data_IF_292027626147
#
_entry.id   IF_292027626147
#
_cell.length_a   1.000
_cell.length_b   1.000
_cell.length_c   1.000
_cell.angle_alpha   90.00
_cell.angle_beta   90.00
_cell.angle_gamma   90.00
#
_symmetry.space_group_name_H-M   'P 1'
#
loop_
_entity.id
_entity.type
_entity.pdbx_description
1 polymer ?
#
# COMPACT_ATOMS: atom_id res chain seq x y z
N UNK A 1 1.11 13.02 0.15
CA UNK A 1 0.34 13.67 0.09
C UNK A 1 -1.46 13.11 -0.19
N UNK A 2 -1.37 11.94 0.74
CA UNK A 2 -2.57 10.96 0.92
C UNK A 2 -3.33 11.89 1.58
N UNK A 3 -3.74 12.55 2.45
CA UNK A 3 -4.40 13.11 3.46
C UNK A 3 -5.30 14.04 2.07
N UNK A 4 -4.79 14.63 1.16
CA UNK A 4 -5.10 15.63 0.04
C UNK A 4 -5.66 14.83 -1.02
N UNK A 5 -5.55 13.56 -0.83
CA UNK A 5 -5.66 12.15 -2.69
C UNK A 5 -7.07 12.04 -1.15
N UNK A 6 -7.85 11.91 -0.10
CA UNK A 6 -8.60 11.07 0.69
C UNK A 6 -9.51 12.38 0.52
N UNK A 7 -9.29 13.46 0.61
CA UNK A 7 -10.29 14.48 0.36
C UNK A 7 -10.61 14.76 -0.91
N UNK A 8 -10.27 14.94 -1.65
CA UNK A 8 -10.22 14.58 -3.15
C UNK A 8 -11.25 13.47 -3.65
N UNK A 9 -11.19 12.46 -3.31
CA UNK A 9 -11.96 11.42 -3.22
C UNK A 9 -13.40 11.79 -2.49
N UNK A 10 -13.37 11.45 -1.03
CA UNK A 10 -14.35 12.49 -0.48
C UNK A 10 -15.21 13.48 -1.09
N UNK A 11 -14.67 14.45 -2.01
CA UNK A 11 -14.95 15.86 -2.36
C UNK A 11 -15.66 15.44 -3.78
N UNK A 12 -15.00 14.33 -4.54
CA UNK A 12 -15.75 14.03 -5.92
C UNK A 12 -16.92 13.73 -5.43
N UNK A 13 -17.61 12.94 -4.76
CA UNK A 13 -18.94 12.21 -4.41
C UNK A 13 -19.20 11.03 -5.44
N UNK A 14 -18.33 10.20 -5.82
CA UNK A 14 -18.12 9.25 -6.32
C UNK A 14 -18.19 8.05 -5.12
N UNK A 15 -18.88 6.72 -5.40
CA UNK A 15 -18.71 6.13 -4.42
C UNK A 15 -17.09 5.42 -4.32
N UNK A 16 -16.61 4.85 -3.30
CA UNK A 16 -15.60 4.34 -3.21
C UNK A 16 -15.17 3.24 -3.92
N UNK A 17 -16.16 2.25 -4.02
CA UNK A 17 -16.10 1.16 -5.13
C UNK A 17 -15.94 1.41 -6.37
N UNK A 18 -15.95 2.51 -6.84
CA UNK A 18 -15.76 2.81 -8.14
C UNK A 18 -14.64 3.45 -8.46
N UNK A 19 -13.62 3.47 -7.44
CA UNK A 19 -11.73 3.99 -7.61
C UNK A 19 -11.28 3.43 -7.49
N UNK A 20 -10.17 3.17 -8.40
CA UNK A 20 -8.91 2.32 -8.00
C UNK A 20 -7.87 3.36 -7.21
N UNK A 21 -7.56 2.84 -6.09
CA UNK A 21 -6.63 4.04 -4.81
C UNK A 21 -5.22 2.90 -4.95
N UNK A 22 -4.58 3.31 -5.32
CA UNK A 22 -3.23 2.93 -4.87
C UNK A 22 -1.78 3.49 -3.87
N UNK A 23 -1.36 2.99 -3.20
CA UNK A 23 -0.42 3.65 -2.48
C UNK A 23 0.96 2.69 -2.01
N UNK A 24 2.13 3.05 -1.55
CA UNK A 24 3.19 2.05 -1.63
C UNK A 24 3.80 2.35 0.11
N UNK A 25 4.10 1.20 0.42
CA UNK A 25 4.90 0.99 1.22
C UNK A 25 6.63 1.89 1.33
N UNK A 26 6.90 2.93 1.92
CA UNK A 26 8.56 3.90 1.49
C UNK A 26 9.26 2.71 1.97
N UNK A 27 10.79 3.12 1.27
CA UNK A 27 11.85 2.53 1.92
C UNK A 27 12.61 2.40 3.60
N UNK A 28 12.30 3.19 4.21
CA UNK A 28 12.05 2.83 5.32
C UNK A 28 11.29 2.95 6.43
N UNK A 29 10.01 2.15 5.55
CA UNK A 29 9.10 1.62 6.63
C UNK A 29 9.27 0.00 6.24
N UNK A 30 9.85 -0.39 5.26
CA UNK A 30 10.23 -1.60 4.95
C UNK A 30 10.67 -3.01 6.21
N UNK A 31 9.94 -3.93 5.90
CA UNK A 31 9.91 -4.87 7.40
C UNK A 31 8.69 -5.64 7.71
N UNK A 32 8.89 -6.17 8.35
CA UNK A 32 7.41 -6.78 8.81
C UNK A 32 6.36 -5.59 9.29
N UNK A 33 6.78 -5.66 11.24
CA UNK A 33 5.66 -4.70 11.88
C UNK A 33 5.60 -3.18 11.24
N UNK A 34 6.76 -2.32 10.35
CA UNK A 34 6.87 -1.26 10.00
C UNK A 34 5.85 -1.66 8.86
N UNK A 35 6.02 -2.19 8.16
CA UNK A 35 5.24 -2.46 6.87
C UNK A 35 3.10 -2.22 7.48
N UNK A 36 3.19 -3.08 8.06
CA UNK A 36 2.09 -3.35 8.91
C UNK A 36 1.33 -1.19 9.06
N UNK A 37 2.28 -1.30 10.09
CA UNK A 37 2.12 0.17 10.70
C UNK A 37 2.37 1.31 9.72
N UNK A 38 2.96 1.24 8.48
CA UNK A 38 3.17 2.23 7.50
C UNK A 38 1.66 1.89 6.74
N UNK A 39 1.21 1.26 6.18
CA UNK A 39 -0.30 0.62 6.07
C UNK A 39 -1.57 1.23 6.29
N UNK A 40 -1.50 0.54 7.66
CA UNK A 40 -2.36 1.48 8.58
C UNK A 40 -2.30 3.12 8.84
N UNK A 41 -1.41 3.36 8.78
CA UNK A 41 -0.70 5.28 8.33
C UNK A 41 -1.52 5.58 7.22
N UNK A 42 -0.91 5.03 5.86
CA UNK A 42 -1.63 5.00 4.67
C UNK A 42 -3.21 5.53 4.84
N UNK A 43 -3.92 3.91 5.59
CA UNK A 43 -5.33 3.95 5.39
C UNK A 43 -6.12 5.35 6.38
N UNK A 44 -4.99 5.15 7.22
CA UNK A 44 -5.72 7.14 7.81
C UNK A 44 -5.79 8.31 7.62
N UNK A 45 -4.31 8.52 6.73
CA UNK A 45 -4.19 9.43 6.17
C UNK A 45 -5.16 9.61 5.00
N UNK A 46 -5.47 8.31 3.84
CA UNK A 46 -6.47 8.65 3.01
C UNK A 46 -8.14 8.39 3.51
N UNK A 47 -8.20 8.28 4.68
CA UNK A 47 -9.65 8.01 5.33
C UNK A 47 -10.42 6.93 4.45
N UNK A 48 -9.55 5.97 4.50
CA UNK A 48 -10.17 4.31 3.77
C UNK A 48 -10.08 2.95 4.43
N UNK A 49 -10.81 2.02 4.32
CA UNK A 49 -10.50 0.86 5.17
C UNK A 49 -10.32 0.02 4.49
N UNK A 50 -9.80 0.17 3.01
CA UNK A 50 -9.74 -0.66 2.06
C UNK A 50 -8.18 0.33 0.69
N UNK A 51 -7.25 -0.38 0.49
CA UNK A 51 -6.56 -0.23 -0.42
C UNK A 51 -7.09 -0.85 -1.46
N UNK A 52 -7.04 -0.53 -3.03
CA UNK A 52 -7.29 -1.38 -4.40
C UNK A 52 -5.69 -1.85 -4.79
N UNK A 53 -4.37 -1.16 -4.37
CA UNK A 53 -3.05 -1.85 -4.66
C UNK A 53 -2.29 -1.04 -3.76
N UNK A 54 -1.79 -2.21 -3.08
CA UNK A 54 -0.26 -1.64 -2.51
C UNK A 54 0.85 -2.21 -2.62
N UNK A 55 2.24 -1.43 -2.77
CA UNK A 55 3.20 -1.40 -3.61
C UNK A 55 4.76 -2.05 -2.27
N UNK A 56 5.49 -2.48 -2.64
CA UNK A 56 6.61 -2.13 -2.27
C UNK A 56 7.10 -0.76 -3.15
N UNK A 57 7.51 -0.49 -3.06
CA UNK A 57 7.86 0.87 -3.71
C UNK A 57 9.36 0.67 -4.14
N UNK A 58 10.12 0.46 -3.75
CA UNK A 58 11.49 -0.12 -4.12
C UNK A 58 12.43 -1.27 -3.48
N UNK A 59 13.35 -1.55 -4.64
CA UNK A 59 13.38 -3.00 -3.60
C UNK A 59 14.69 -2.54 -2.44
N UNK A 60 14.33 -2.47 -1.55
CA UNK A 60 15.29 -2.16 0.00
C UNK A 60 15.76 -3.78 0.01
N UNK A 61 17.73 -3.59 -0.03
CA UNK A 61 18.50 -5.12 -0.05
C UNK A 61 17.91 -5.77 1.08
N UNK A 62 17.83 -7.02 1.32
CA UNK A 62 17.47 -8.08 2.79
C UNK A 62 15.92 -7.27 3.21
N UNK A 63 15.43 -6.56 2.66
CA UNK A 63 13.90 -6.22 3.55
C UNK A 63 12.79 -6.46 2.22
N UNK A 64 12.58 -6.46 0.99
CA UNK A 64 11.99 -6.34 0.10
C UNK A 64 11.47 -7.28 0.17
N UNK A 65 11.70 -8.73 0.27
CA UNK A 65 11.10 -10.07 -0.15
C UNK A 65 10.61 -10.08 1.55
N UNK A 66 10.48 -9.83 2.43
CA UNK A 66 9.80 -10.09 3.92
C UNK A 66 8.52 -8.74 3.73
N UNK A 67 8.87 -8.07 2.95
CA UNK A 67 8.22 -6.81 3.10
C UNK A 67 6.78 -7.10 1.87
N UNK A 68 7.14 -7.94 1.00
CA UNK A 68 5.83 -8.54 0.22
C UNK A 68 5.71 -9.60 0.86
N UNK A 69 5.68 -10.01 1.58
CA UNK A 69 5.40 -10.96 2.48
C UNK A 69 4.26 -10.58 3.54
N UNK A 70 4.54 -9.42 4.01
CA UNK A 70 3.09 -8.52 4.70
C UNK A 70 2.40 -8.12 3.85
N UNK A 71 2.41 -7.69 2.22
CA UNK A 71 1.92 -6.96 1.73
C UNK A 71 0.68 -8.32 1.19
N UNK A 72 1.20 -9.52 0.65
CA UNK A 72 0.32 -11.03 0.75
C UNK A 72 -0.68 -11.50 1.85
N UNK A 73 -0.05 -10.61 3.14
CA UNK A 73 -0.98 -11.09 4.05
C UNK A 73 -2.07 -9.67 4.36
N UNK A 74 -2.36 -8.50 3.98
CA UNK A 74 -2.70 -7.70 3.58
C UNK A 74 -3.73 -8.20 2.66
N UNK A 75 -3.31 -8.98 2.03
CA UNK A 75 -4.10 -9.50 0.58
C UNK A 75 -5.51 -10.87 1.08
N UNK A 76 -4.53 -11.53 2.27
CA UNK A 76 -5.63 -12.45 2.83
C UNK A 76 -6.65 -11.85 3.92
N UNK A 77 -5.96 -10.85 4.58
CA UNK A 77 -7.03 -10.25 5.43
C UNK A 77 -7.75 -9.15 4.53
N UNK A 78 -7.89 -9.02 3.34
CA UNK A 78 -8.78 -7.98 2.47
C UNK A 78 -8.81 -6.58 2.87
N UNK A 79 -7.93 -6.60 3.57
CA UNK A 79 -7.46 -5.13 3.34
C UNK A 79 -6.76 -4.51 2.29
N UNK A 80 -6.97 -5.17 1.14
CA UNK A 80 -5.97 -4.98 -0.24
C UNK A 80 -6.90 -5.70 -0.99
N UNK A 81 -6.67 -4.91 -2.36
CA UNK A 81 -7.70 -6.09 -3.77
C UNK A 81 -6.47 -6.32 -4.45
N UNK A 82 -5.41 -6.34 -4.22
CA UNK A 82 -3.98 -6.43 -5.23
C UNK A 82 -2.96 -6.12 -4.59
N UNK A 83 -1.85 -6.90 -4.93
CA UNK A 83 -0.46 -7.22 -4.20
C UNK A 83 0.82 -6.13 -5.78
N UNK A 84 1.24 -6.21 -5.40
CA UNK A 84 2.85 -5.77 -6.35
C UNK A 84 3.97 -5.05 -5.82
N UNK A 85 4.86 -4.37 -6.90
CA UNK A 85 6.09 -4.16 -6.58
C UNK A 85 5.85 -3.25 -7.76
N UNK A 86 7.08 -1.92 -6.88
CA UNK A 86 7.64 -0.91 -8.24
C UNK A 86 8.96 -0.95 -7.94
N UNK A 87 9.57 -0.42 -9.23
CA UNK A 87 11.02 -0.15 -9.43
C UNK A 87 11.92 -1.88 -9.18
N UNK A 88 10.66 -3.11 -9.18
CA UNK A 88 11.96 -4.11 -9.27
C UNK A 88 12.74 -4.29 -10.57
N UNK A 89 13.45 -5.01 -10.61
CA UNK A 89 14.18 -5.36 -11.75
C UNK A 89 14.01 -7.19 -11.76
N UNK A 90 14.51 -7.47 -13.03
CA UNK A 90 14.01 -8.83 -13.11
C UNK A 90 14.92 -10.22 -11.69
N UNK A 91 16.03 -9.64 -11.21
CA UNK A 91 17.52 -9.98 -10.55
C UNK A 91 16.14 -9.85 -9.09
N UNK A 92 15.46 -9.19 -8.91
CA UNK A 92 14.06 -8.80 -7.63
C UNK A 92 12.89 -9.42 -7.67
N UNK A 93 12.54 -9.86 -8.93
CA UNK A 93 11.21 -10.91 -9.12
C UNK A 93 11.51 -12.40 -8.87
#
# INVERSE_FOLDING_TARGET
NEEQVGQAVRDSKKKREELFITSKVWNTDQGYDQTLRAFETSLKKLDMDYLDLYLTHWPVPELYAYTYSEIERLYDEKLIRATGVSNHEPHHL
#
